data_IF_431301755801
#
_entry.id   IF_431301755801
#
_cell.length_a   1.000
_cell.length_b   1.000
_cell.length_c   1.000
_cell.angle_alpha   90.00
_cell.angle_beta   90.00
_cell.angle_gamma   90.00
#
_symmetry.space_group_name_H-M   'P 1'
#
loop_
_entity.id
_entity.type
_entity.pdbx_description
1 polymer ?
#
# COMPACT_ATOMS: atom_id res chain seq x y z
N UNK A 1 -11.23 -22.75 -21.33
CA UNK A 1 -10.07 -22.88 -20.53
C UNK A 1 -10.62 -21.64 -19.04
N UNK A 2 -10.27 -22.08 -17.93
CA UNK A 2 -10.85 -21.17 -16.87
C UNK A 2 -9.77 -20.02 -16.38
N UNK A 3 -11.02 -18.66 -16.40
CA UNK A 3 -9.93 -17.24 -16.39
C UNK A 3 -8.59 -17.89 -15.47
N UNK A 4 -8.89 -18.48 -14.37
CA UNK A 4 -7.68 -18.65 -13.17
C UNK A 4 -6.62 -19.44 -13.86
N UNK A 5 -6.59 -20.13 -14.80
CA UNK A 5 -5.41 -20.78 -15.68
C UNK A 5 -4.33 -19.94 -15.99
N UNK A 6 -4.84 -18.69 -16.42
CA UNK A 6 -4.00 -17.54 -16.60
C UNK A 6 -3.41 -16.58 -15.37
N UNK A 7 -3.84 -16.69 -14.27
CA UNK A 7 -3.08 -16.06 -13.36
C UNK A 7 -1.61 -16.42 -12.57
N UNK A 8 -0.75 -15.41 -12.62
CA UNK A 8 0.76 -15.70 -12.21
C UNK A 8 0.59 -16.63 -10.99
N UNK A 9 1.22 -17.48 -11.13
CA UNK A 9 1.67 -18.94 -10.01
C UNK A 9 3.40 -18.21 -8.91
N UNK A 10 3.49 -16.92 -9.40
CA UNK A 10 4.61 -16.59 -8.22
C UNK A 10 4.44 -15.16 -8.59
N UNK A 11 4.56 -14.22 -7.76
CA UNK A 11 5.35 -12.82 -7.15
C UNK A 11 6.20 -12.74 -6.27
N UNK A 12 6.99 -11.72 -6.70
CA UNK A 12 8.19 -10.88 -6.00
C UNK A 12 8.23 -9.58 -5.82
N UNK A 13 7.98 -9.67 -4.03
CA UNK A 13 8.12 -7.95 -3.77
C UNK A 13 9.26 -7.61 -3.50
N UNK A 14 9.96 -6.46 -3.45
CA UNK A 14 10.93 -5.88 -3.04
C UNK A 14 10.47 -5.03 -2.59
N UNK A 15 11.02 -4.09 -1.40
CA UNK A 15 10.80 -2.88 -0.24
C UNK A 15 11.83 -1.78 -0.72
N UNK A 16 11.61 -1.20 -1.92
CA UNK A 16 12.34 -0.05 -2.02
C UNK A 16 12.16 1.52 -1.12
N UNK A 17 11.54 1.36 -0.36
CA UNK A 17 11.45 2.79 0.29
C UNK A 17 10.49 2.18 1.83
N UNK A 18 11.08 2.51 2.77
CA UNK A 18 10.46 2.44 4.13
C UNK A 18 11.40 3.21 5.41
N UNK A 19 10.47 2.99 6.72
CA UNK A 19 10.92 3.87 7.52
C UNK A 19 12.77 3.19 8.29
N UNK A 20 12.68 2.06 8.22
CA UNK A 20 14.02 1.06 8.43
C UNK A 20 15.03 0.61 7.24
N UNK A 21 16.37 0.48 7.27
CA UNK A 21 17.48 -0.25 6.48
C UNK A 21 18.27 -0.78 7.03
N UNK A 22 18.80 -1.80 6.50
CA UNK A 22 19.93 -2.65 7.10
C UNK A 22 20.27 -3.48 6.11
N UNK A 23 20.35 -3.13 4.95
CA UNK A 23 20.83 -3.36 3.43
C UNK A 23 22.45 -2.13 3.32
N UNK A 24 23.54 -2.66 2.88
CA UNK A 24 24.81 -1.86 2.59
C UNK A 24 24.21 -1.06 1.45
N UNK A 25 24.50 0.01 1.45
CA UNK A 25 24.41 1.18 0.07
C UNK A 25 22.82 1.77 -0.25
N UNK A 26 21.76 0.81 1.30
CA UNK A 26 20.48 1.07 1.29
C UNK A 26 20.12 2.60 1.81
N UNK A 27 19.05 3.05 1.42
CA UNK A 27 18.63 4.55 2.37
C UNK A 27 17.53 4.47 3.06
N UNK A 28 16.62 4.30 3.95
CA UNK A 28 15.46 4.87 4.59
C UNK A 28 15.16 6.09 4.48
N UNK A 29 13.87 6.19 4.42
CA UNK A 29 13.03 7.61 4.67
C UNK A 29 11.35 6.94 5.40
N UNK A 30 10.79 7.99 5.54
CA UNK A 30 9.66 7.93 6.36
C UNK A 30 9.03 8.19 5.00
N UNK A 31 8.10 6.71 4.60
CA UNK A 31 7.47 6.85 3.63
C UNK A 31 7.45 4.81 2.88
N UNK A 32 6.56 5.04 1.96
CA UNK A 32 6.84 3.39 1.65
C UNK A 32 6.62 3.47 -0.04
N UNK A 33 7.56 2.50 -0.68
CA UNK A 33 7.33 2.27 -1.95
C UNK A 33 7.55 0.79 -2.12
N UNK A 34 6.71 -0.18 -2.89
CA UNK A 34 7.12 -1.77 -2.81
C UNK A 34 7.17 -1.87 -4.65
N UNK A 35 8.11 -2.28 -4.90
CA UNK A 35 8.06 -3.05 -6.30
C UNK A 35 7.98 -4.56 -6.75
N UNK A 36 6.76 -4.48 -7.28
CA UNK A 36 6.02 -5.89 -7.64
C UNK A 36 6.79 -6.85 -8.72
N UNK A 37 6.92 -7.39 -8.99
CA UNK A 37 7.71 -8.57 -10.31
C UNK A 37 6.18 -9.88 -10.68
N UNK A 38 6.18 -9.98 -11.83
CA UNK A 38 5.23 -11.28 -12.10
C UNK A 38 5.84 -11.52 -13.38
N UNK A 39 5.56 -13.17 -13.53
CA UNK A 39 6.29 -13.26 -14.72
C UNK A 39 6.09 -12.87 -15.91
N UNK A 40 5.54 -11.60 -16.27
CA UNK A 40 4.90 -10.65 -17.31
C UNK A 40 4.71 -9.16 -17.51
N UNK A 41 4.74 -8.98 -15.94
CA UNK A 41 4.97 -7.30 -15.93
C UNK A 41 5.29 -6.97 -14.52
N UNK A 42 5.89 -5.70 -14.56
CA UNK A 42 6.33 -4.84 -13.23
C UNK A 42 5.45 -4.32 -12.57
N UNK A 43 5.53 -4.00 -11.80
CA UNK A 43 4.80 -2.50 -10.97
C UNK A 43 4.82 -2.16 -9.94
N UNK A 44 5.31 -0.81 -9.53
CA UNK A 44 5.25 0.08 -8.27
C UNK A 44 4.16 0.02 -7.67
N UNK A 45 4.14 -0.17 -6.11
CA UNK A 45 2.96 0.47 -5.59
C UNK A 45 3.62 1.64 -4.43
N UNK A 46 3.05 3.00 -4.93
CA UNK A 46 3.77 3.96 -4.34
C UNK A 46 4.89 4.56 -4.57
N UNK A 47 5.33 5.19 -4.01
CA UNK A 47 6.79 5.94 -5.08
C UNK A 47 7.49 6.92 -3.19
N UNK A 48 7.12 6.85 -2.36
CA UNK A 48 7.77 7.05 -1.35
C UNK A 48 7.75 8.57 -0.58
N UNK A 49 8.71 9.39 0.13
CA UNK A 49 8.68 10.78 0.56
C UNK A 49 9.56 11.52 -0.39
N UNK A 50 10.25 10.92 -1.57
CA UNK A 50 11.10 11.56 -2.18
C UNK A 50 11.51 10.57 -3.75
N UNK A 51 13.06 10.85 -3.95
CA UNK A 51 13.29 9.99 -5.25
C UNK A 51 14.25 8.80 -4.69
N UNK A 52 14.44 8.50 -3.57
CA UNK A 52 15.10 7.78 -2.52
C UNK A 52 14.90 5.97 -3.25
N UNK A 53 13.53 5.76 -3.31
CA UNK A 53 13.36 3.97 -3.85
C UNK A 53 13.66 4.10 -4.97
N UNK A 54 14.25 4.96 -6.30
CA UNK A 54 14.81 5.03 -7.48
C UNK A 54 16.24 4.92 -7.16
N UNK A 55 17.10 5.18 -6.07
CA UNK A 55 18.62 5.22 -5.84
C UNK A 55 18.53 3.95 -5.24
N UNK A 56 17.49 3.33 -3.82
CA UNK A 56 18.03 2.00 -3.86
C UNK A 56 16.99 0.92 -4.95
N UNK A 57 16.30 1.49 -6.31
CA UNK A 57 16.36 0.44 -6.93
C UNK A 57 17.75 -0.34 -7.74
N UNK A 58 18.24 0.84 -8.19
CA UNK A 58 19.17 0.63 -9.07
C UNK A 58 20.43 -0.01 -8.05
N UNK A 59 20.92 0.42 -6.78
CA UNK A 59 21.28 -0.53 -5.62
C UNK A 59 21.08 -2.01 -5.59
N UNK A 60 19.65 -2.25 -5.77
CA UNK A 60 19.21 -3.90 -5.83
C UNK A 60 19.49 -4.22 -7.40
N UNK A 61 19.80 -3.48 -8.33
CA UNK A 61 19.85 -3.85 -9.70
C UNK A 61 18.36 -4.12 -10.19
N UNK A 62 17.48 -3.19 -9.76
CA UNK A 62 15.94 -2.86 -10.32
C UNK A 62 15.86 -1.86 -11.18
N UNK A 63 15.60 -2.14 -12.41
CA UNK A 63 14.69 -1.07 -13.29
C UNK A 63 13.94 -0.28 -13.61
N UNK A 64 13.43 0.36 -13.28
CA UNK A 64 12.36 1.59 -12.81
C UNK A 64 11.51 1.80 -14.37
N UNK A 65 12.68 1.78 -15.36
CA UNK A 65 12.20 1.91 -16.86
C UNK A 65 10.95 1.17 -17.05
N UNK A 66 11.42 -0.24 -16.70
CA UNK A 66 10.33 -1.36 -17.39
C UNK A 66 9.40 -1.27 -16.59
N UNK A 67 8.57 -0.19 -15.66
CA UNK A 67 7.59 -0.90 -14.89
C UNK A 67 6.55 -0.25 -15.74
N UNK A 68 5.44 -1.38 -15.77
CA UNK A 68 4.09 -1.08 -16.53
C UNK A 68 3.14 -0.30 -15.83
N UNK A 69 3.21 -0.35 -14.66
CA UNK A 69 2.19 0.36 -13.74
C UNK A 69 2.66 0.69 -12.40
N UNK A 70 2.28 2.15 -12.07
CA UNK A 70 2.52 2.82 -11.25
C UNK A 70 1.07 2.78 -10.49
N UNK A 71 0.65 2.29 -9.18
CA UNK A 71 -0.52 2.34 -8.56
C UNK A 71 0.02 2.97 -7.42
N UNK A 72 -0.90 4.23 -7.06
CA UNK A 72 -0.60 5.01 -5.98
C UNK A 72 -1.80 4.47 -5.03
N UNK A 73 -1.73 4.30 -3.57
CA UNK A 73 -2.74 3.97 -2.94
C UNK A 73 -2.97 4.96 -2.00
N UNK A 74 -3.00 5.83 -1.45
CA UNK A 74 -3.45 7.72 -1.64
C UNK A 74 -2.69 8.51 -1.34
N UNK A 75 -2.95 10.13 -1.33
CA UNK A 75 -2.57 10.94 -1.61
C UNK A 75 -1.54 11.74 -0.71
N UNK A 76 -1.12 10.94 0.54
CA UNK A 76 -0.55 11.42 1.76
C UNK A 76 1.06 11.51 0.76
N UNK A 77 2.25 12.64 0.73
CA UNK A 77 3.31 12.84 0.37
C UNK A 77 4.18 11.84 0.73
N UNK A 78 4.22 11.12 1.67
CA UNK A 78 5.16 9.77 2.35
C UNK A 78 4.81 8.64 1.27
N UNK A 79 3.47 8.76 0.39
CA UNK A 79 3.43 8.02 -0.78
C UNK A 79 3.50 7.94 -2.07
N UNK A 80 3.69 9.33 -2.17
CA UNK A 80 3.48 10.28 -3.19
C UNK A 80 4.39 11.30 -4.07
N UNK A 81 5.16 11.44 -2.91
CA UNK A 81 6.84 12.30 -2.87
C UNK A 81 7.61 12.20 -3.71
N UNK A 82 8.30 10.72 -4.13
CA UNK A 82 8.47 10.50 -5.47
C UNK A 82 8.01 10.59 -6.82
N UNK A 83 6.50 10.37 -6.89
CA UNK A 83 5.59 10.60 -8.14
C UNK A 83 6.51 11.95 -9.28
N UNK A 84 6.97 12.39 -9.42
CA UNK A 84 7.52 13.63 -10.18
C UNK A 84 8.40 12.87 -11.04
N UNK A 85 9.54 12.60 -9.32
CA UNK A 85 10.98 11.85 -10.31
C UNK A 85 10.14 10.28 -10.99
N UNK A 86 9.39 9.87 -10.87
CA UNK A 86 9.41 8.49 -10.91
C UNK A 86 8.62 8.78 -12.56
N UNK A 87 7.76 10.07 -12.87
CA UNK A 87 7.09 10.22 -14.14
C UNK A 87 8.36 11.10 -15.03
N UNK A 88 9.54 11.67 -14.76
CA UNK A 88 10.82 11.66 -15.39
C UNK A 88 11.34 10.52 -15.84
N UNK A 89 11.49 9.77 -14.70
CA UNK A 89 12.25 8.35 -15.25
C UNK A 89 11.30 7.88 -15.95
N UNK A 90 10.60 7.09 -15.82
CA UNK A 90 9.66 6.22 -16.46
C UNK A 90 8.62 7.35 -17.66
N UNK A 91 9.17 6.85 -18.90
CA UNK A 91 7.75 7.72 -19.94
C UNK A 91 6.48 6.98 -20.31
N UNK A 92 6.39 5.25 -20.11
CA UNK A 92 5.83 4.33 -20.41
C UNK A 92 4.26 3.93 -19.41
N UNK A 93 4.86 3.71 -18.10
CA UNK A 93 3.75 3.33 -16.95
C UNK A 93 3.12 3.98 -17.05
N UNK A 94 1.46 3.34 -16.83
CA UNK A 94 0.39 3.92 -16.88
C UNK A 94 0.09 3.86 -15.23
N UNK A 95 -0.63 5.53 -14.85
CA UNK A 95 -0.43 5.63 -13.39
C UNK A 95 -1.99 5.29 -13.01
N UNK A 96 -2.38 4.39 -11.72
CA UNK A 96 -3.40 4.14 -11.63
C UNK A 96 -3.73 4.33 -10.14
N UNK A 97 -4.85 4.98 -9.65
CA UNK A 97 -4.97 5.95 -8.61
C UNK A 97 -7.26 5.97 -8.61
N UNK A 98 -7.38 6.53 -7.91
CA UNK A 98 -8.36 7.56 -7.14
C UNK A 98 -8.12 9.12 -7.80
N UNK A 99 -9.70 9.34 -8.41
CA UNK A 99 -9.65 10.71 -9.12
C UNK A 99 -9.46 11.64 -7.59
N UNK A 100 -9.48 11.61 -6.68
CA UNK A 100 -9.35 12.15 -5.14
C UNK A 100 -8.13 12.21 -4.39
N UNK A 101 -6.98 10.93 -5.34
CA UNK A 101 -5.78 11.57 -4.87
C UNK A 101 -5.48 12.89 -5.10
N UNK A 102 -5.71 13.74 -5.79
CA UNK A 102 -5.02 14.73 -6.28
C UNK A 102 -5.90 16.12 -5.16
N UNK A 103 -6.95 15.76 -4.31
CA UNK A 103 -7.60 16.83 -3.55
C UNK A 103 -6.09 17.38 -2.48
N UNK A 104 -6.37 18.48 -2.13
CA UNK A 104 -5.50 18.98 -1.45
C UNK A 104 -5.17 18.61 0.23
N UNK A 105 -4.27 17.87 0.54
CA UNK A 105 -4.85 17.32 1.97
C UNK A 105 -3.07 17.61 3.05
N UNK A 106 -3.89 17.78 4.33
CA UNK A 106 -3.28 18.22 5.13
C UNK A 106 -3.22 17.70 6.50
N UNK A 107 -2.29 17.34 7.34
CA UNK A 107 -2.12 16.86 8.26
C UNK A 107 -1.86 18.07 9.63
N UNK A 108 -3.39 18.43 10.35
CA UNK A 108 -3.49 19.90 10.78
C UNK A 108 -3.25 21.11 9.98
N UNK A 109 -2.33 21.78 10.22
CA UNK A 109 -2.21 22.73 9.53
C UNK A 109 -1.27 22.95 8.49
N UNK A 110 -0.08 21.69 8.21
CA UNK A 110 0.85 21.52 7.40
C UNK A 110 0.42 20.70 5.79
N UNK A 111 0.68 21.14 4.80
CA UNK A 111 -0.09 20.65 3.78
C UNK A 111 0.65 19.04 3.76
N UNK A 112 -0.07 18.38 3.71
CA UNK A 112 1.07 16.38 3.25
C UNK A 112 -0.07 16.15 1.85
N UNK A 113 -0.71 16.37 1.37
CA UNK A 113 -0.81 15.55 -0.64
C UNK A 113 0.40 16.09 -0.97
N UNK A 114 -0.32 15.95 -2.56
CA UNK A 114 0.91 15.73 -3.82
C UNK A 114 0.83 17.24 -3.92
N UNK A 115 2.14 17.39 -3.34
CA UNK A 115 2.62 18.95 -4.25
C UNK A 115 2.65 19.06 -5.55
N UNK A 116 2.36 20.29 -6.35
CA UNK A 116 2.07 20.82 -7.26
C UNK A 116 1.65 19.52 -8.61
N UNK A 117 0.42 19.08 -7.86
CA UNK A 117 -0.85 18.11 -8.29
C UNK A 117 -1.48 18.92 -9.45
N UNK A 118 -1.78 20.01 -9.74
CA UNK A 118 -2.34 20.72 -10.58
C UNK A 118 -1.30 20.45 -11.66
N UNK A 119 -0.35 20.64 -11.81
CA UNK A 119 0.95 20.92 -13.37
C UNK A 119 1.07 19.15 -13.64
N UNK A 120 0.47 18.22 -13.11
CA UNK A 120 1.13 16.84 -13.45
C UNK A 120 0.53 16.56 -14.82
N UNK A 121 0.85 16.13 -15.65
CA UNK A 121 0.41 15.65 -16.56
C UNK A 121 -0.64 14.33 -16.32
N UNK A 122 -1.53 14.57 -16.71
CA UNK A 122 -2.59 13.50 -16.00
C UNK A 122 -3.08 12.00 -17.33
N UNK A 123 -2.47 12.46 -18.41
CA UNK A 123 -2.72 11.58 -20.10
C UNK A 123 -2.29 9.95 -19.60
N UNK A 124 -1.20 10.28 -18.60
CA UNK A 124 -0.69 8.61 -18.41
C UNK A 124 -1.45 8.08 -16.89
N UNK A 125 -2.77 8.80 -16.62
CA UNK A 125 -3.45 8.43 -15.26
C UNK A 125 -4.72 7.38 -16.16
N UNK A 126 -5.08 6.37 -15.41
CA UNK A 126 -6.05 5.68 -15.06
C UNK A 126 -6.96 5.59 -13.63
N UNK A 127 -7.90 6.38 -13.74
CA UNK A 127 -8.55 6.64 -12.67
C UNK A 127 -9.62 4.94 -12.47
N UNK A 128 -10.02 4.83 -11.10
CA UNK A 128 -10.35 3.85 -10.80
C UNK A 128 -11.62 4.12 -9.60
N UNK A 129 -12.87 3.61 -9.43
CA UNK A 129 -13.99 3.88 -8.91
C UNK A 129 -14.57 2.35 -8.13
N UNK A 130 -13.97 1.43 -8.60
CA UNK A 130 -14.66 0.48 -8.11
C UNK A 130 -13.37 -1.21 -8.40
N UNK A 131 -13.75 -1.67 -7.51
CA UNK A 131 -12.66 -3.23 -7.94
C UNK A 131 -12.71 -3.33 -8.86
N UNK A 132 -11.09 -3.61 -9.41
CA UNK A 132 -10.60 -3.54 -10.50
C UNK A 132 -9.75 -4.31 -10.93
N UNK A 133 -9.80 -5.40 -11.76
CA UNK A 133 -8.76 -6.65 -11.88
C UNK A 133 -8.11 -5.59 -13.04
N UNK A 134 -6.61 -5.06 -12.78
CA UNK A 134 -5.55 -4.32 -13.65
C UNK A 134 -4.69 -5.45 -14.26
N UNK A 135 -4.39 -6.08 -14.09
CA UNK A 135 -3.97 -7.90 -14.35
C UNK A 135 -4.40 -8.66 -14.31
N UNK A 136 -4.11 -9.93 -14.74
CA UNK A 136 -4.59 -11.40 -14.47
C UNK A 136 -4.54 -11.46 -13.20
N UNK A 137 -4.83 -11.89 -12.01
CA UNK A 137 -4.59 -12.12 -10.56
C UNK A 137 -4.11 -10.86 -9.85
N UNK A 138 -3.86 -9.86 -10.36
CA UNK A 138 -3.87 -8.66 -9.69
C UNK A 138 -5.05 -7.35 -9.70
N UNK A 139 -5.66 -7.15 -8.70
CA UNK A 139 -6.84 -6.48 -8.20
C UNK A 139 -6.60 -5.67 -7.33
N UNK A 140 -7.33 -4.22 -7.38
CA UNK A 140 -7.37 -3.14 -7.13
C UNK A 140 -8.60 -3.09 -6.57
N UNK A 141 -8.63 -2.69 -4.88
CA UNK A 141 -9.90 -2.37 -3.78
C UNK A 141 -10.00 -1.08 -3.71
N UNK A 142 -10.72 0.05 -4.24
CA UNK A 142 -10.64 1.59 -3.80
C UNK A 142 -12.13 1.67 -3.05
N UNK A 143 -12.96 0.44 -2.86
CA UNK A 143 -14.54 0.61 -2.32
C UNK A 143 -14.37 -0.25 -1.21
N UNK A 144 -13.30 0.45 -0.51
CA UNK A 144 -13.00 -0.10 1.42
C UNK A 144 -14.51 0.41 2.21
N UNK A 145 -14.96 0.02 2.23
CA UNK A 145 -16.47 0.26 3.61
C UNK A 145 -15.43 0.75 5.01
N UNK A 146 -16.23 1.89 5.88
CA UNK A 146 -15.71 1.35 7.33
C UNK A 146 -16.97 0.59 8.35
N UNK A 147 -16.68 -0.52 8.44
CA UNK A 147 -17.48 -1.54 9.42
C UNK A 147 -17.57 -1.44 10.40
N UNK A 148 -15.67 -1.20 10.39
CA UNK A 148 -15.31 -1.03 12.42
C UNK A 148 -14.55 0.39 12.02
N UNK A 149 -14.91 1.30 12.81
CA UNK A 149 -14.96 2.40 13.18
C UNK A 149 -13.59 2.81 14.53
N UNK A 150 -13.40 1.71 14.88
CA UNK A 150 -11.87 1.72 15.92
C UNK A 150 -10.79 1.87 15.39
N UNK A 151 -10.58 1.16 14.20
CA UNK A 151 -9.89 0.41 13.17
C UNK A 151 -9.57 1.80 12.10
N UNK A 152 -10.38 2.65 12.08
CA UNK A 152 -9.94 3.91 11.28
C UNK A 152 -8.43 4.86 11.96
N UNK A 153 -8.24 5.67 10.93
CA UNK A 153 -7.06 6.59 11.53
C UNK A 153 -7.48 8.23 10.49
N UNK A 154 -8.25 8.72 11.40
CA UNK A 154 -8.80 10.15 10.79
C UNK A 154 -8.50 11.26 10.86
N UNK A 155 -7.85 11.25 12.48
CA UNK A 155 -7.40 12.36 13.33
C UNK A 155 -6.58 13.06 12.08
N UNK A 156 -6.62 14.50 12.68
CA UNK A 156 -5.95 15.50 12.21
C UNK A 156 -5.20 15.33 10.87
N UNK A 157 -6.16 14.75 10.46
CA UNK A 157 -5.71 14.84 8.79
C UNK A 157 -7.80 15.10 7.82
N UNK A 158 -7.27 16.31 7.27
CA UNK A 158 -8.18 17.21 7.04
C UNK A 158 -8.06 17.23 5.12
N UNK A 159 -9.23 17.44 4.22
CA UNK A 159 -9.23 17.59 2.65
C UNK A 159 -9.71 18.57 2.57
N UNK A 160 -9.39 19.74 1.86
CA UNK A 160 -9.50 21.12 1.13
C UNK A 160 -11.05 20.63 0.57
N UNK A 161 -12.37 21.19 0.52
CA UNK A 161 -13.36 21.30 -0.23
C UNK A 161 -13.78 22.58 -0.59
N UNK A 162 -13.45 22.72 -2.08
CA UNK A 162 -13.81 24.35 -2.19
C UNK A 162 -12.67 25.30 -1.58
N UNK A 163 -12.99 26.10 -0.34
CA UNK A 163 -12.97 27.12 0.41
C UNK A 163 -12.39 26.88 1.93
N UNK A 164 -12.82 25.61 2.32
CA UNK A 164 -12.62 25.01 3.35
C UNK A 164 -12.10 23.71 4.15
N UNK A 165 -11.65 23.51 4.99
CA UNK A 165 -10.78 22.15 5.11
C UNK A 165 -11.95 21.62 5.83
N UNK A 166 -12.60 19.78 5.69
CA UNK A 166 -13.01 19.31 6.22
C UNK A 166 -12.20 17.86 7.11
N UNK A 167 -12.87 16.88 7.53
CA UNK A 167 -11.69 15.99 7.82
C UNK A 167 -11.50 15.12 6.80
N UNK A 168 -10.52 14.39 6.49
CA UNK A 168 -10.26 13.70 5.69
C UNK A 168 -10.75 12.51 6.08
N UNK A 169 -11.55 11.76 5.37
CA UNK A 169 -12.32 10.52 5.37
C UNK A 169 -11.54 9.42 4.55
N UNK A 170 -10.18 9.70 3.65
CA UNK A 170 -9.26 8.94 3.02
C UNK A 170 -10.37 8.18 2.11
N UNK A 171 -11.04 8.68 1.15
CA UNK A 171 -11.85 8.65 -0.17
C UNK A 171 -10.74 7.92 -1.47
N UNK A 172 -9.70 8.43 -1.65
CA UNK A 172 -8.89 8.09 -1.80
C UNK A 172 -7.90 6.42 -2.02
N UNK A 173 -8.20 6.10 -0.52
CA UNK A 173 -7.62 5.42 -0.30
C UNK A 173 -7.75 3.43 -1.12
N UNK A 174 -6.89 3.26 -1.22
CA UNK A 174 -7.04 1.76 -2.13
C UNK A 174 -6.15 0.87 -1.87
N UNK A 175 -6.71 -0.52 -1.68
CA UNK A 175 -5.60 -1.44 -1.29
C UNK A 175 -5.31 -2.43 -2.60
N UNK A 176 -4.30 -2.85 -3.32
CA UNK A 176 -3.78 -4.21 -4.06
C UNK A 176 -4.13 -5.39 -3.41
N UNK A 177 -3.97 -6.20 -4.49
CA UNK A 177 -4.67 -7.67 -3.87
C UNK A 177 -3.75 -8.38 -4.94
N UNK A 178 -2.75 -9.34 -4.31
CA UNK A 178 -2.51 -10.33 -5.55
C UNK A 178 -2.76 -11.57 -5.50
N UNK A 179 -3.60 -12.86 -6.38
CA UNK A 179 -3.55 -13.77 -6.61
C UNK A 179 -3.55 -14.97 -7.28
N UNK A 180 -3.20 -16.10 -7.04
CA UNK A 180 -3.09 -17.28 -7.78
C UNK A 180 -4.38 -18.17 -8.22
N UNK A 181 -5.61 -17.62 -7.83
CA UNK A 181 -7.12 -18.10 -7.93
C UNK A 181 -7.08 -19.36 -6.55
N UNK A 182 -5.89 -19.30 -5.95
CA UNK A 182 -5.91 -20.23 -4.74
C UNK A 182 -6.03 -19.65 -3.33
N UNK A 183 -5.01 -18.52 -3.55
CA UNK A 183 -5.03 -17.57 -2.49
C UNK A 183 -4.71 -16.43 -2.90
N UNK A 184 -4.97 -15.53 -1.99
CA UNK A 184 -4.57 -14.20 -2.12
C UNK A 184 -3.52 -13.30 -1.10
N UNK A 185 -3.41 -12.41 -1.78
CA UNK A 185 -1.97 -11.50 -0.16
C UNK A 185 -3.12 -10.23 -0.86
N UNK A 186 -2.75 -9.56 0.04
CA UNK A 186 -3.19 -7.95 0.64
C UNK A 186 -2.08 -6.61 0.81
N UNK A 187 -1.58 -6.15 0.10
CA UNK A 187 -0.85 -5.12 0.27
C UNK A 187 -1.41 -3.74 0.42
N UNK A 188 -1.46 -3.30 1.58
CA UNK A 188 -1.58 -1.85 1.77
C UNK A 188 -0.71 -0.86 2.02
N UNK A 189 -0.83 0.09 2.06
CA UNK A 189 -0.20 1.40 2.11
C UNK A 189 -0.12 1.37 3.54
N UNK A 190 -1.32 2.17 4.09
CA UNK A 190 -1.03 3.12 5.67
C UNK A 190 -2.38 2.54 6.33
N UNK A 191 -3.45 1.88 5.44
CA UNK A 191 -5.08 1.21 5.94
C UNK A 191 -5.63 2.36 7.23
N UNK A 192 -5.48 3.76 6.45
CA UNK A 192 -6.76 5.00 7.39
C UNK A 192 -7.79 4.43 7.50
N UNK A 193 -8.52 3.55 6.76
CA UNK A 193 -9.66 3.06 6.51
C UNK A 193 -10.32 2.04 7.10
N UNK A 194 -8.68 1.75 8.23
CA UNK A 194 -9.10 0.14 8.76
C UNK A 194 -8.49 -0.75 7.94
N UNK A 195 -7.39 -1.35 8.57
CA UNK A 195 -6.49 -2.76 8.00
C UNK A 195 -8.02 -3.81 8.06
N UNK A 196 -8.71 -3.86 9.06
CA UNK A 196 -9.81 -4.95 9.25
C UNK A 196 -10.92 -4.95 8.27
N UNK A 197 -11.20 -3.43 7.95
CA UNK A 197 -12.20 -3.03 6.84
C UNK A 197 -11.69 -3.55 5.42
N UNK A 198 -10.08 -3.43 5.17
CA UNK A 198 -9.98 -3.74 4.19
C UNK A 198 -10.04 -5.09 3.88
N UNK A 199 -9.39 -5.62 4.83
CA UNK A 199 -9.39 -7.62 4.33
C UNK A 199 -10.72 -8.05 4.34
N UNK A 200 -11.82 -7.25 5.41
CA UNK A 200 -13.53 -7.72 5.11
C UNK A 200 -13.90 -7.68 3.37
N UNK A 201 -13.60 -6.41 3.12
CA UNK A 201 -14.14 -6.51 1.65
C UNK A 201 -13.58 -7.15 0.84
N UNK A 202 -11.90 -7.44 1.00
CA UNK A 202 -11.34 -8.42 0.11
C UNK A 202 -12.09 -9.77 0.27
N UNK A 203 -12.12 -9.94 1.35
CA UNK A 203 -12.89 -11.40 2.24
C UNK A 203 -13.73 -11.69 1.33
N UNK A 204 -14.96 -10.53 0.99
CA UNK A 204 -16.08 -10.98 -0.02
C UNK A 204 -15.99 -11.13 -1.35
N UNK A 205 -14.71 -10.27 -1.89
CA UNK A 205 -14.28 -10.77 -3.29
C UNK A 205 -14.21 -12.68 -3.40
N UNK A 206 -12.92 -13.23 -2.35
CA UNK A 206 -12.40 -14.34 -2.44
C UNK A 206 -12.84 -15.11 -1.30
N UNK A 207 -13.96 -15.41 -1.01
CA UNK A 207 -14.66 -15.82 0.39
C UNK A 207 -14.04 -17.40 0.52
N UNK A 208 -13.66 -18.47 -0.78
CA UNK A 208 -12.89 -19.54 -0.09
C UNK A 208 -11.27 -19.44 -0.02
N UNK A 209 -10.50 -18.21 -0.69
CA UNK A 209 -9.32 -18.31 -1.22
C UNK A 209 -8.52 -18.81 -0.02
N UNK A 210 -7.53 -19.07 -0.07
CA UNK A 210 -6.66 -19.04 1.37
C UNK A 210 -5.70 -17.21 1.69
N UNK A 211 -5.92 -17.27 2.72
CA UNK A 211 -5.36 -15.51 3.00
C UNK A 211 -3.71 -15.65 3.17
N UNK A 212 -2.85 -15.45 2.67
CA UNK A 212 -1.42 -16.05 2.38
C UNK A 212 -0.87 -15.02 3.16
N UNK A 213 -1.03 -13.64 2.44
CA UNK A 213 0.06 -12.68 2.72
C UNK A 213 -0.83 -11.03 3.12
N UNK A 214 -0.38 -10.73 4.41
CA UNK A 214 -0.90 -9.44 4.70
C UNK A 214 0.51 -8.25 5.00
N UNK A 215 0.69 -7.53 3.97
CA UNK A 215 2.01 -6.87 4.25
C UNK A 215 1.38 -5.34 3.84
N UNK A 216 2.19 -4.25 4.79
CA UNK A 216 1.63 -3.04 5.05
C UNK A 216 1.99 -2.72 6.15
N UNK A 217 1.16 -1.11 6.32
CA UNK A 217 1.25 -0.11 7.34
C UNK A 217 0.21 -0.17 8.17
N UNK A 218 -0.22 -0.48 9.03
CA UNK A 218 -1.86 -0.72 9.91
C UNK A 218 -1.87 0.94 10.57
N UNK A 219 -1.52 1.90 10.51
CA UNK A 219 -1.55 3.02 11.40
C UNK A 219 -1.68 3.06 12.96
N UNK A 220 -0.69 2.22 13.22
CA UNK A 220 -1.35 1.87 14.80
C UNK A 220 -0.29 2.25 16.06
N UNK A 221 1.10 3.08 14.77
CA UNK A 221 1.83 3.19 15.96
C UNK A 221 1.61 4.33 17.01
N UNK A 222 1.50 4.43 18.11
CA UNK A 222 1.05 5.62 19.33
C UNK A 222 -0.23 5.13 19.45
N UNK A 223 -1.02 4.01 18.82
CA UNK A 223 -2.22 3.64 18.82
C UNK A 223 -2.93 3.53 19.87
N UNK A 224 -3.78 3.67 20.80
CA UNK A 224 -4.19 3.05 21.89
C UNK A 224 -4.59 1.80 21.82
N UNK A 225 -4.93 1.10 23.29
CA UNK A 225 -4.73 -0.37 23.28
C UNK A 225 -5.94 -0.68 22.78
N UNK A 226 -7.39 -0.18 22.91
CA UNK A 226 -8.43 -0.37 22.32
C UNK A 226 -8.32 -0.65 20.91
N UNK A 227 -7.74 0.55 19.51
CA UNK A 227 -7.66 -0.30 18.69
C UNK A 227 -6.82 -1.07 18.07
N UNK A 228 -5.60 -1.55 19.03
CA UNK A 228 -4.53 -2.39 18.53
C UNK A 228 -5.56 -4.22 19.03
N UNK A 229 -5.72 -3.76 19.87
CA UNK A 229 -6.51 -5.43 20.76
C UNK A 229 -7.65 -5.32 19.23
N UNK A 230 -8.73 -4.69 18.83
CA UNK A 230 -9.60 -4.68 18.29
C UNK A 230 -8.76 -5.37 16.59
N UNK A 231 -7.72 -4.93 16.57
CA UNK A 231 -6.82 -5.79 15.02
C UNK A 231 -6.62 -6.90 15.64
N UNK A 232 -5.85 -7.14 16.62
CA UNK A 232 -5.73 -8.58 17.11
C UNK A 232 -6.60 -9.27 17.41
N UNK A 233 -7.99 -9.51 18.34
CA UNK A 233 -8.89 -10.10 18.02
C UNK A 233 -9.41 -10.37 16.63
N UNK A 234 -9.47 -9.37 15.52
CA UNK A 234 -10.00 -9.87 14.19
C UNK A 234 -8.54 -10.79 13.44
N UNK A 235 -7.64 -10.86 13.94
CA UNK A 235 -6.41 -11.58 13.58
C UNK A 235 -6.25 -12.90 14.10
N UNK A 236 -7.04 -13.10 15.48
CA UNK A 236 -7.20 -14.48 16.06
C UNK A 236 -8.18 -15.49 15.25
N UNK A 237 -9.37 -14.72 14.36
CA UNK A 237 -10.23 -15.39 13.32
C UNK A 237 -9.86 -15.25 11.46
N UNK A 238 -9.47 -14.53 10.91
CA UNK A 238 -9.05 -14.32 10.03
C UNK A 238 -7.61 -13.84 9.59
N UNK A 239 -7.14 -15.06 10.77
CA UNK A 239 -4.97 -14.57 10.54
C UNK A 239 -4.51 -14.84 8.99
N UNK A 240 -3.93 -14.30 8.65
CA UNK A 240 -3.00 -14.59 6.98
C UNK A 240 -2.10 -15.28 7.53
N UNK A 241 -1.40 -16.11 6.62
CA UNK A 241 -0.16 -17.32 7.02
C UNK A 241 1.27 -16.61 7.29
N UNK A 242 0.93 -15.02 6.80
CA UNK A 242 2.25 -14.57 6.99
C UNK A 242 1.30 -12.85 7.09
N UNK A 243 1.95 -11.99 8.08
CA UNK A 243 1.96 -10.64 8.28
C UNK A 243 3.11 -10.01 8.19
N UNK A 244 3.31 -9.06 7.28
CA UNK A 244 4.36 -8.08 6.65
C UNK A 244 4.44 -6.88 7.18
N UNK A 245 4.58 -6.07 8.44
CA UNK A 245 4.34 -4.97 9.04
C UNK A 245 5.31 -4.03 8.71
N UNK A 246 5.35 -2.55 8.13
CA UNK A 246 6.14 -1.81 8.05
C UNK A 246 5.61 -0.03 8.58
N UNK A 247 5.92 0.70 8.47
CA UNK A 247 5.88 1.70 8.21
C UNK A 247 4.76 2.83 9.24
N UNK A 248 3.88 2.80 9.01
CA UNK A 248 2.95 3.59 10.23
C UNK A 248 2.58 2.48 11.40
N UNK A 249 3.07 1.17 10.83
CA UNK A 249 2.98 0.37 11.85
C UNK A 249 3.54 0.85 13.40
N UNK A 250 5.02 0.89 12.98
CA UNK A 250 5.41 0.97 13.73
C UNK A 250 6.50 -0.34 14.49
N UNK A 251 7.77 -0.06 15.23
CA UNK A 251 8.27 -0.94 15.37
C UNK A 251 7.68 -1.58 16.90
N UNK A 252 7.15 -0.90 17.60
CA UNK A 252 6.62 -0.83 18.71
C UNK A 252 5.69 -1.55 19.05
N UNK A 253 4.51 -1.82 17.56
CA UNK A 253 3.51 -2.23 17.54
C UNK A 253 3.95 -3.45 16.70
N UNK A 254 4.75 -3.40 15.90
CA UNK A 254 5.42 -4.62 15.39
C UNK A 254 5.56 -5.83 16.52
N UNK A 255 6.60 -5.57 17.48
CA UNK A 255 6.68 -6.57 18.64
C UNK A 255 5.96 -6.96 19.51
N UNK A 256 4.44 -5.89 19.93
CA UNK A 256 3.53 -6.37 20.21
C UNK A 256 2.73 -7.74 19.04
N UNK A 257 2.54 -7.43 17.93
CA UNK A 257 1.95 -8.42 17.11
C UNK A 257 2.98 -9.84 17.30
N UNK A 258 4.07 -9.69 16.98
CA UNK A 258 5.21 -10.52 17.00
C UNK A 258 4.86 -12.03 18.57
N UNK A 259 4.90 -10.96 19.46
CA UNK A 259 4.58 -11.14 20.72
C UNK A 259 3.13 -12.10 20.57
N UNK A 260 2.10 -11.54 20.21
CA UNK A 260 0.81 -12.37 19.81
C UNK A 260 0.83 -13.71 19.04
N UNK A 261 1.46 -13.52 17.50
CA UNK A 261 1.02 -13.97 16.34
C UNK A 261 2.54 -14.77 16.12
N UNK A 262 3.24 -14.33 16.56
CA UNK A 262 4.79 -15.69 16.97
C UNK A 262 5.55 -15.52 15.43
N UNK A 263 5.87 -16.50 14.66
CA UNK A 263 6.96 -16.06 13.57
C UNK A 263 6.10 -15.77 12.41
N UNK A 264 4.67 -15.97 12.34
CA UNK A 264 3.92 -15.45 11.17
C UNK A 264 3.85 -13.37 10.79
N UNK A 265 4.62 -13.25 11.83
CA UNK A 265 4.81 -11.45 11.74
C UNK A 265 6.46 -11.22 11.48
N UNK A 266 6.36 -10.55 10.80
CA UNK A 266 7.86 -10.41 10.25
C UNK A 266 7.75 -8.80 10.24
N UNK A 267 8.65 -7.79 10.26
CA UNK A 267 8.95 -6.61 9.74
C UNK A 267 9.85 -6.34 8.23
N UNK A 268 9.19 -5.41 7.36
CA UNK A 268 9.34 -5.09 6.43
C UNK A 268 10.01 -4.13 6.57
N UNK A 269 11.23 -3.99 5.72
CA UNK A 269 12.20 -3.10 5.51
C UNK A 269 13.19 -2.89 4.38
N UNK A 270 13.53 -1.48 4.22
CA UNK A 270 14.20 -1.08 2.76
C UNK A 270 15.21 -2.20 2.48
N UNK A 271 14.71 -2.39 1.20
CA UNK A 271 15.62 -3.76 0.54
C UNK A 271 15.50 -5.48 0.82
N UNK A 272 14.26 -5.57 1.66
CA UNK A 272 13.41 -6.77 1.81
C UNK A 272 12.67 -7.26 0.73
N UNK A 273 12.74 -8.85 0.47
CA UNK A 273 11.88 -9.25 -0.47
C UNK A 273 11.35 -10.61 0.06
N UNK A 274 10.65 -10.67 -0.20
CA UNK A 274 9.45 -11.28 -0.46
C UNK A 274 8.91 -12.15 -1.47
N UNK A 275 8.59 -13.52 -1.79
CA UNK A 275 8.47 -14.52 -2.85
C UNK A 275 6.98 -15.02 -2.13
N UNK A 276 6.00 -14.79 -3.15
CA UNK A 276 4.62 -15.51 -3.31
C UNK A 276 5.09 -16.44 -4.21
N UNK A 277 4.95 -17.56 -3.87
CA UNK A 277 4.94 -19.54 -4.80
C UNK A 277 3.47 -18.76 -5.26
#
# INVERSE_FOLDING_TARGET
>A
MNRMDNYPKRYRIVTLAENLVYGRGLQAEHGLSLYIETPTHKLLFDTGASDLFIRNAAQLNIDLHDVDYLVLSHGHSDHTGGLHAFLELNSRATVVCKETIFDRKFKEVRENGILEGETIDRRRFRFVKEQTELLPGIFLFPDIPLLDAVDTHFEHFFVMRTDHRVPDTFEDEMALVLTDGSSFSILSACSHRGITNIIRRVREAFPTQNFRLLQGGFHIHNAENEKFDSIANYFEHDCPQQIAVCHCTGVDKYALLQQHFGDKVVYEYTGKMIEIP
#
